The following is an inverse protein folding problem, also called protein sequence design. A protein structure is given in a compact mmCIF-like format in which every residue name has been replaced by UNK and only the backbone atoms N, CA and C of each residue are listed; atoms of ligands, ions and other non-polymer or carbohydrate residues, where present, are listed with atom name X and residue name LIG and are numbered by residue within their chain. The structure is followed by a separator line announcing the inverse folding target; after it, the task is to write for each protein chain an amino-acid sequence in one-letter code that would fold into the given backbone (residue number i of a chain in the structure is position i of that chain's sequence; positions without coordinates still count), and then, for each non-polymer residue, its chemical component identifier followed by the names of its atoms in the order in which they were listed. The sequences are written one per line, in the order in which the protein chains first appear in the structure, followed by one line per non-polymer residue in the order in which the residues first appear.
data_IF_698750167401
#
_entry.id   IF_698750167401
#
_cell.length_a   1.000
_cell.length_b   1.000
_cell.length_c   1.000
_cell.angle_alpha   90.00
_cell.angle_beta   90.00
_cell.angle_gamma   90.00
#
_symmetry.space_group_name_H-M   'P 1'
#
loop_
_entity.id
_entity.type
_entity.pdbx_description
1 polymer ?
#
# COMPACT_ATOMS: atom_id res chain seq x y z
N UNK A 1 -23.19 47.11 -34.12
CA UNK A 1 -22.77 47.90 -32.53
C UNK A 1 -23.68 46.44 -31.86
N UNK A 2 -23.61 45.62 -31.11
CA UNK A 2 -24.24 45.12 -29.83
C UNK A 2 -23.15 44.02 -28.98
N UNK A 3 -22.94 45.02 -28.12
CA UNK A 3 -22.12 44.04 -27.14
C UNK A 3 -23.00 43.14 -26.50
N UNK A 4 -22.00 42.03 -26.01
CA UNK A 4 -21.42 41.82 -24.59
C UNK A 4 -22.54 41.17 -23.68
N UNK A 5 -22.31 39.55 -23.71
CA UNK A 5 -22.90 39.13 -22.50
C UNK A 5 -22.44 37.43 -22.35
N UNK A 6 -21.24 37.36 -22.16
CA UNK A 6 -20.28 36.02 -21.68
C UNK A 6 -20.98 35.70 -20.32
N UNK A 7 -22.09 34.40 -21.04
CA UNK A 7 -22.29 33.91 -19.28
C UNK A 7 -21.48 32.71 -19.40
N UNK A 8 -20.24 32.66 -18.83
CA UNK A 8 -19.44 31.40 -17.83
C UNK A 8 -20.47 31.21 -16.84
N UNK A 9 -21.15 29.78 -17.20
CA UNK A 9 -21.57 29.10 -16.16
C UNK A 9 -20.66 28.24 -15.73
N UNK A 10 -20.07 28.67 -14.31
CA UNK A 10 -19.39 28.26 -13.22
C UNK A 10 -19.83 26.52 -13.17
N UNK A 11 -18.12 26.06 -13.34
CA UNK A 11 -17.62 24.54 -13.61
C UNK A 11 -17.23 24.39 -12.02
N UNK A 12 -18.21 23.33 -11.87
CA UNK A 12 -18.66 22.80 -10.43
C UNK A 12 -16.68 21.95 -10.31
N UNK A 13 -15.76 22.97 -9.48
CA UNK A 13 -14.74 22.30 -8.89
C UNK A 13 -15.57 21.20 -7.71
N UNK A 14 -15.91 20.42 -7.83
CA UNK A 14 -15.94 19.44 -6.82
C UNK A 14 -14.32 18.84 -6.63
N UNK A 15 -13.81 19.99 -5.14
CA UNK A 15 -12.56 19.31 -4.31
C UNK A 15 -12.93 18.22 -3.43
N UNK A 16 -12.16 17.08 -3.66
CA UNK A 16 -12.51 16.02 -3.24
C UNK A 16 -11.03 16.18 -2.05
N UNK A 17 -11.42 17.01 -0.94
CA UNK A 17 -10.01 16.86 -0.02
C UNK A 17 -10.14 15.46 0.57
N UNK A 18 -9.25 14.57 -0.09
CA UNK A 18 -8.87 13.26 0.48
C UNK A 18 -7.54 13.82 0.97
N UNK A 19 -8.04 13.69 2.50
CA UNK A 19 -6.91 13.87 4.07
C UNK A 19 -6.25 12.82 4.04
N UNK A 20 -5.61 12.22 2.92
CA UNK A 20 -4.08 11.75 2.98
C UNK A 20 -3.69 11.87 4.73
N UNK A 21 -4.11 10.76 5.40
CA UNK A 21 -2.98 11.07 6.63
C UNK A 21 -1.74 10.73 6.09
N UNK A 22 -0.80 12.37 6.17
CA UNK A 22 0.74 11.98 5.78
C UNK A 22 1.93 10.68 6.47
N UNK A 23 1.71 10.14 5.11
CA UNK A 23 2.44 8.86 5.62
C UNK A 23 3.61 9.90 5.14
N UNK A 24 4.43 9.27 6.83
CA UNK A 24 6.20 9.13 6.64
C UNK A 24 6.89 9.09 5.53
N UNK A 25 7.82 10.12 4.70
CA UNK A 25 8.98 9.42 3.60
C UNK A 25 10.08 9.42 4.44
N UNK A 26 10.34 7.97 4.61
CA UNK A 26 11.58 7.81 4.66
C UNK A 26 12.63 8.44 4.54
N UNK A 27 13.53 9.01 5.59
CA UNK A 27 14.48 9.95 5.74
C UNK A 27 15.83 9.28 4.80
N UNK A 28 16.25 10.01 3.90
CA UNK A 28 17.66 9.68 3.59
C UNK A 28 18.77 10.52 4.14
N UNK A 29 18.90 9.64 5.45
CA UNK A 29 20.20 9.83 6.22
C UNK A 29 20.63 8.67 6.53
N UNK A 30 22.30 8.03 6.44
CA UNK A 30 23.04 7.27 6.82
C UNK A 30 23.07 7.52 8.19
N UNK A 31 22.50 7.93 8.90
CA UNK A 31 22.47 7.98 10.44
C UNK A 31 21.36 6.80 10.84
N UNK A 32 21.66 6.13 11.67
CA UNK A 32 20.44 5.28 12.64
C UNK A 32 19.74 6.36 13.81
N UNK A 33 19.10 7.06 13.04
CA UNK A 33 18.38 7.70 14.15
C UNK A 33 17.11 6.51 14.38
N UNK A 34 16.60 6.08 15.29
CA UNK A 34 15.71 5.40 15.45
C UNK A 34 14.30 6.60 14.70
N UNK A 35 13.46 5.10 13.55
CA UNK A 35 12.29 5.86 13.24
C UNK A 35 11.37 6.67 13.99
N UNK A 36 11.06 8.01 14.16
CA UNK A 36 10.16 8.26 15.44
C UNK A 36 8.23 8.73 15.11
N UNK A 37 8.40 7.90 13.76
CA UNK A 37 7.15 7.89 13.17
C UNK A 37 5.80 6.63 13.91
N UNK A 38 4.97 6.40 13.12
CA UNK A 38 4.33 5.27 14.02
C UNK A 38 4.84 4.44 13.60
N UNK A 39 4.33 3.17 14.22
CA UNK A 39 5.10 1.63 14.50
C UNK A 39 4.23 0.74 13.49
N UNK A 40 3.84 0.65 12.27
CA UNK A 40 3.17 -0.52 11.11
C UNK A 40 3.51 -1.68 11.86
N UNK A 41 3.00 -2.17 12.67
CA UNK A 41 2.57 -3.75 12.71
C UNK A 41 2.04 -4.37 11.43
N UNK A 42 2.32 -5.80 11.77
CA UNK A 42 1.13 -6.73 10.96
C UNK A 42 0.34 -6.93 11.66
N UNK A 43 0.06 -7.19 13.34
CA UNK A 43 -1.48 -7.21 13.62
C UNK A 43 -2.38 -5.98 13.68
N UNK A 44 -1.82 -4.88 13.82
CA UNK A 44 -2.77 -4.07 13.82
C UNK A 44 -3.19 -3.30 12.68
N UNK A 45 -2.33 -3.40 11.61
CA UNK A 45 -2.30 -2.38 10.38
C UNK A 45 -2.15 -3.70 9.27
N UNK A 46 -1.07 -4.93 8.99
CA UNK A 46 -0.98 -5.64 7.39
C UNK A 46 -1.98 -7.17 7.37
N UNK A 47 -2.44 -7.49 8.51
CA UNK A 47 -3.43 -8.33 8.54
C UNK A 47 -4.44 -8.49 7.85
N UNK A 48 -5.24 -7.18 7.81
CA UNK A 48 -6.38 -6.71 7.12
C UNK A 48 -6.32 -7.04 5.93
N UNK A 49 -4.87 -5.98 5.26
CA UNK A 49 -4.77 -6.10 3.75
C UNK A 49 -4.70 -7.93 3.69
N UNK A 50 -3.83 -8.53 3.94
CA UNK A 50 -3.03 -9.78 3.67
C UNK A 50 -4.35 -10.98 3.60
N UNK A 51 -5.89 -10.36 4.49
CA UNK A 51 -6.98 -11.49 4.62
C UNK A 51 -7.53 -11.35 3.93
N UNK A 52 -7.86 -10.05 2.96
CA UNK A 52 -8.99 -9.44 2.30
C UNK A 52 -8.27 -9.61 0.54
N UNK A 53 -6.80 -9.50 0.52
CA UNK A 53 -6.37 -9.55 -0.80
C UNK A 53 -5.83 -10.58 -0.99
N UNK A 54 -5.19 -11.17 0.18
CA UNK A 54 -4.27 -12.68 -0.51
C UNK A 54 -4.90 -13.83 -0.23
N UNK A 55 -5.38 -13.95 0.73
CA UNK A 55 -5.74 -15.45 1.14
C UNK A 55 -7.09 -16.06 0.70
N UNK A 56 -7.59 -15.20 -0.63
CA UNK A 56 -8.29 -15.89 -1.31
C UNK A 56 -7.63 -16.97 -2.12
N UNK A 57 -6.51 -16.66 -2.65
CA UNK A 57 -5.70 -17.43 -3.83
C UNK A 57 -4.34 -18.11 -2.87
N UNK A 58 -4.05 -17.55 -1.89
CA UNK A 58 -3.08 -17.68 -1.22
C UNK A 58 -3.29 -18.38 0.07
N UNK A 59 -4.38 -19.34 0.46
CA UNK A 59 -4.66 -19.82 1.37
C UNK A 59 -3.91 -21.07 1.47
N UNK A 60 -4.32 -22.22 2.14
CA UNK A 60 -3.81 -23.68 2.80
C UNK A 60 -3.85 -24.41 1.22
N UNK A 61 -4.40 -23.86 -0.06
CA UNK A 61 -4.26 -24.52 -1.32
C UNK A 61 -3.65 -23.84 -2.34
N UNK A 62 -3.40 -22.70 -2.16
CA UNK A 62 -2.90 -22.06 -3.01
C UNK A 62 -0.89 -22.20 -3.57
N UNK A 63 -0.14 -22.95 -2.98
CA UNK A 63 1.07 -23.31 -3.10
C UNK A 63 2.09 -22.28 -2.56
N UNK A 64 1.83 -21.21 -2.62
CA UNK A 64 2.05 -20.18 -1.15
C UNK A 64 1.01 -19.88 -0.11
N UNK A 65 1.27 -20.41 1.24
CA UNK A 65 0.26 -20.00 2.27
C UNK A 65 0.64 -18.85 2.75
N UNK A 66 -0.08 -18.14 3.09
CA UNK A 66 -0.66 -16.73 3.74
C UNK A 66 -1.30 -16.61 4.97
N UNK A 67 -1.48 -17.47 5.87
CA UNK A 67 -2.66 -17.55 6.52
C UNK A 67 -1.85 -17.22 8.33
N UNK A 68 -0.36 -17.00 8.60
CA UNK A 68 0.20 -16.71 9.41
C UNK A 68 0.96 -15.65 9.21
N UNK A 69 1.34 -14.78 10.93
CA UNK A 69 2.54 -13.57 10.06
C UNK A 69 3.84 -13.99 9.60
N UNK A 70 4.08 -15.76 10.32
CA UNK A 70 4.74 -16.40 9.87
C UNK A 70 5.36 -16.54 8.33
N UNK A 71 4.32 -17.03 7.65
CA UNK A 71 4.18 -17.00 6.55
C UNK A 71 4.44 -16.45 5.39
N UNK A 72 3.40 -14.77 6.17
CA UNK A 72 3.24 -13.57 5.30
C UNK A 72 4.86 -13.25 5.54
N UNK A 73 5.43 -13.16 6.65
CA UNK A 73 6.94 -12.40 7.07
C UNK A 73 7.92 -13.48 6.31
N UNK A 74 7.89 -14.23 6.25
CA UNK A 74 8.73 -15.24 5.09
C UNK A 74 8.74 -14.56 3.31
N UNK A 75 7.62 -14.16 3.05
CA UNK A 75 7.59 -13.79 1.93
C UNK A 75 7.93 -11.91 1.55
N UNK A 76 7.61 -11.44 2.54
CA UNK A 76 7.94 -10.26 2.81
C UNK A 76 10.00 -10.37 2.65
N UNK A 77 10.56 -11.26 3.72
CA UNK A 77 12.06 -11.40 3.89
C UNK A 77 12.45 -11.76 2.38
N UNK A 78 11.91 -12.53 1.63
CA UNK A 78 12.11 -13.33 0.38
C UNK A 78 12.03 -11.88 -1.02
N UNK A 79 11.55 -10.45 -0.33
CA UNK A 79 11.00 -9.91 -0.96
C UNK A 79 9.85 -10.37 -2.04
N UNK A 80 8.85 -10.88 -2.15
CA UNK A 80 8.01 -10.95 -3.03
C UNK A 80 6.73 -10.04 -2.84
N UNK A 81 6.17 -9.86 -1.59
CA UNK A 81 5.68 -8.55 -1.57
C UNK A 81 6.02 -7.44 -2.25
N UNK A 82 7.26 -7.26 -1.85
CA UNK A 82 7.80 -6.03 -2.67
C UNK A 82 7.29 -6.31 -3.97
N UNK A 83 8.06 -7.16 -4.68
CA UNK A 83 8.48 -7.60 -5.76
C UNK A 83 6.91 -7.63 -6.92
N UNK A 84 5.88 -8.49 -6.13
CA UNK A 84 4.54 -8.79 -6.64
C UNK A 84 3.17 -8.28 -6.42
N UNK A 85 3.12 -7.31 -5.22
CA UNK A 85 2.63 -7.02 -4.71
C UNK A 85 2.03 -5.24 -4.80
N UNK A 86 3.50 -4.84 -4.34
CA UNK A 86 4.14 -3.29 -4.63
C UNK A 86 4.11 -2.93 -5.68
N UNK A 87 5.21 -3.63 -6.41
CA UNK A 87 5.81 -3.15 -7.96
C UNK A 87 5.15 -3.26 -9.21
N UNK A 88 4.46 -4.91 -8.80
CA UNK A 88 3.50 -5.67 -9.84
C UNK A 88 4.86 -6.33 -10.94
N UNK A 89 5.98 -6.61 -10.74
CA UNK A 89 7.67 -6.99 -11.45
C UNK A 89 7.40 -8.49 -11.56
N UNK A 90 7.80 -9.06 -11.70
CA UNK A 90 8.75 -10.54 -12.08
C UNK A 90 7.26 -10.97 -13.14
N UNK A 91 6.46 -12.03 -12.12
CA UNK A 91 5.91 -12.58 -13.03
C UNK A 91 4.34 -12.18 -13.42
N UNK A 92 4.39 -10.99 -13.14
CA UNK A 92 3.11 -9.93 -12.92
C UNK A 92 2.75 -9.73 -11.80
N UNK A 93 1.83 -8.75 -11.73
CA UNK A 93 1.43 -8.23 -10.29
C UNK A 93 0.40 -9.41 -9.98
N UNK A 94 0.31 -9.24 -8.47
CA UNK A 94 -0.44 -9.88 -7.34
C UNK A 94 -1.33 -9.05 -6.73
N UNK A 95 -2.78 -8.86 -6.71
CA UNK A 95 -3.31 -9.88 -7.28
C UNK A 95 -3.36 -9.93 -8.86
N UNK A 96 -4.02 -10.65 -9.52
CA UNK A 96 -3.47 -10.93 -10.78
C UNK A 96 -4.55 -9.70 -11.95
N UNK A 97 -5.52 -9.31 -10.76
CA UNK A 97 -6.37 -8.21 -11.22
C UNK A 97 -5.70 -6.79 -11.48
N UNK A 98 -4.53 -6.62 -10.73
CA UNK A 98 -3.52 -5.28 -10.95
C UNK A 98 -3.61 -4.86 -9.55
N UNK A 99 -2.31 -3.63 -9.23
CA UNK A 99 -2.28 -3.35 -8.05
C UNK A 99 -3.29 -2.82 -7.24
N UNK A 100 -3.14 -3.07 -6.02
CA UNK A 100 -4.06 -2.32 -5.10
C UNK A 100 -4.22 -1.23 -5.22
N UNK A 101 -5.24 -0.33 -4.24
CA UNK A 101 -5.38 1.16 -4.10
C UNK A 101 -4.10 1.57 -2.92
N UNK A 102 -3.75 2.72 -3.72
CA UNK A 102 -2.44 3.19 -3.15
C UNK A 102 -2.05 3.12 -1.76
N UNK A 103 -3.04 3.42 -0.78
CA UNK A 103 -3.30 3.54 0.74
C UNK A 103 -2.49 1.84 0.85
N UNK A 104 -2.68 0.63 0.34
CA UNK A 104 -2.45 -0.28 0.63
C UNK A 104 -1.03 -0.40 0.44
N UNK A 105 -0.81 -0.14 -1.19
CA UNK A 105 0.74 -0.16 -1.18
C UNK A 105 1.61 0.60 0.08
N UNK A 106 1.41 1.69 0.18
CA UNK A 106 2.14 2.34 1.40
C UNK A 106 2.35 1.39 2.79
N UNK A 107 1.24 0.74 2.83
CA UNK A 107 0.53 0.50 4.48
C UNK A 107 1.90 -0.61 4.16
N UNK A 108 1.72 -1.57 3.61
CA UNK A 108 2.49 -2.84 3.08
C UNK A 108 4.12 -2.40 2.83
N UNK A 109 4.15 -1.10 1.79
CA UNK A 109 5.63 -1.04 1.79
C UNK A 109 6.52 -0.18 3.42
N UNK A 110 5.13 0.62 3.69
CA UNK A 110 6.01 0.69 5.42
C UNK A 110 6.68 -0.10 6.43
N UNK A 111 5.47 -1.14 6.36
CA UNK A 111 5.43 -2.47 7.20
C UNK A 111 7.10 -2.66 6.61
N UNK A 112 7.28 -2.94 5.62
CA UNK A 112 8.49 -3.92 4.98
C UNK A 112 9.89 -2.73 5.27
N UNK A 113 9.69 -1.62 5.28
CA UNK A 113 10.74 -0.75 5.38
C UNK A 113 11.24 -0.72 7.22
N UNK A 114 9.87 -1.25 7.83
CA UNK A 114 10.13 -0.97 9.41
C UNK A 114 10.84 -2.71 10.09
N UNK A 115 11.21 -3.54 9.39
CA UNK A 115 11.58 -4.42 9.53
C UNK A 115 10.42 -5.51 9.14
N UNK A 116 9.13 -5.23 8.61
CA UNK A 116 8.28 -6.18 9.25
C UNK A 116 7.79 -6.80 10.76
N UNK A 117 7.75 -5.72 11.34
CA UNK A 117 7.37 -6.26 12.31
C UNK A 117 6.03 -7.01 13.03
N UNK A 118 5.71 -7.86 14.20
CA UNK A 118 4.27 -8.50 14.78
C UNK A 118 3.38 -7.99 14.87
#
# INVERSE_FOLDING_TARGET
MKNLLAFISILLLVSCSYNKGELPIPGDDETITPYVGPVITYTSHVKSYIDNNCTSCHGASGGVSLGTYAEVKSQADAGKILARAINGSGSGPMPPSGLMPQTTLDTLQFWLDQGSPQ
#
